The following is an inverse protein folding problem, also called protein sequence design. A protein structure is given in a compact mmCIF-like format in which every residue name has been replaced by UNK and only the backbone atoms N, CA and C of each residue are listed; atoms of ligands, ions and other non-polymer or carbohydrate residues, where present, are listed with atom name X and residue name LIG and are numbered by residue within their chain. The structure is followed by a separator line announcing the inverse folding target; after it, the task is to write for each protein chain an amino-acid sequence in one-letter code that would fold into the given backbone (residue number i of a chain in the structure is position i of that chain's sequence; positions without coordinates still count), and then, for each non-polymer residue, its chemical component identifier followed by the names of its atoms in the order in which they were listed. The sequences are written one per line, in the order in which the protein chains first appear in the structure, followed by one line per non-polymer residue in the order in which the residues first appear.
data_IF_950687108261
#
_entry.id   IF_950687108261
#
_cell.length_a   1.000
_cell.length_b   1.000
_cell.length_c   1.000
_cell.angle_alpha   90.00
_cell.angle_beta   90.00
_cell.angle_gamma   90.00
#
_symmetry.space_group_name_H-M   'P 1'
#
loop_
_entity.id
_entity.type
_entity.pdbx_description
1 polymer ?
#
# COMPACT_ATOMS: atom_id res chain seq x y z
N UNK A 1 28.88 -41.41 21.53
CA UNK A 1 27.22 -41.50 21.34
C UNK A 1 27.03 -40.45 22.13
N UNK A 2 26.05 -39.59 21.15
CA UNK A 2 25.05 -38.72 21.51
C UNK A 2 25.47 -37.19 22.05
N UNK A 3 25.32 -36.68 21.06
CA UNK A 3 25.18 -34.87 21.20
C UNK A 3 23.99 -34.58 21.87
N UNK A 4 24.16 -33.44 23.19
CA UNK A 4 23.18 -32.58 23.30
C UNK A 4 23.60 -30.99 23.13
N UNK A 5 23.48 -30.86 21.67
CA UNK A 5 22.83 -28.96 21.77
C UNK A 5 21.64 -28.31 22.44
N UNK A 6 21.57 -27.66 23.03
CA UNK A 6 20.15 -27.07 23.23
C UNK A 6 19.65 -26.28 24.25
N UNK A 7 20.09 -24.90 24.01
CA UNK A 7 20.10 -23.99 25.00
C UNK A 7 19.22 -22.60 24.40
N UNK A 8 18.24 -22.78 23.90
CA UNK A 8 17.77 -21.69 22.94
C UNK A 8 16.71 -21.21 24.17
N UNK A 9 16.43 -19.41 24.85
CA UNK A 9 15.64 -19.03 25.66
C UNK A 9 14.32 -19.33 25.02
N UNK A 10 13.52 -19.37 25.71
CA UNK A 10 12.15 -19.71 25.85
C UNK A 10 11.44 -17.77 25.40
N UNK A 11 10.84 -17.24 24.74
CA UNK A 11 10.16 -16.12 24.92
C UNK A 11 9.45 -15.94 26.03
N UNK A 12 9.45 -15.04 26.42
CA UNK A 12 9.12 -14.33 27.97
C UNK A 12 7.61 -14.50 27.56
N UNK A 13 6.67 -15.60 28.15
CA UNK A 13 5.05 -15.55 28.21
C UNK A 13 4.70 -14.01 28.90
N UNK A 14 4.25 -13.34 28.12
CA UNK A 14 3.14 -12.02 28.60
C UNK A 14 2.56 -12.32 30.28
N UNK A 15 1.95 -13.77 30.38
CA UNK A 15 1.93 -13.74 31.94
C UNK A 15 3.31 -13.94 32.84
N UNK A 16 4.06 -13.54 32.60
CA UNK A 16 5.42 -12.90 33.17
C UNK A 16 5.27 -11.87 33.78
N UNK A 17 4.88 -11.00 33.13
CA UNK A 17 5.06 -9.26 33.23
C UNK A 17 3.35 -8.99 34.19
N UNK A 18 2.53 -9.56 33.99
CA UNK A 18 1.05 -9.75 34.61
C UNK A 18 0.62 -10.98 35.44
N UNK A 19 0.66 -10.80 36.81
CA UNK A 19 0.49 -12.01 37.58
C UNK A 19 -1.39 -11.68 37.98
N UNK A 20 -1.64 -12.85 37.89
CA UNK A 20 -3.06 -12.89 38.53
C UNK A 20 -3.85 -12.12 39.56
N UNK A 21 -3.02 -12.10 40.83
CA UNK A 21 -3.79 -11.70 41.63
C UNK A 21 -4.22 -10.52 41.73
N UNK A 22 -5.41 -10.23 42.28
CA UNK A 22 -6.40 -8.75 42.10
C UNK A 22 -6.90 -8.52 40.80
N UNK A 23 -7.35 -9.35 40.24
CA UNK A 23 -8.19 -8.96 38.69
C UNK A 23 -9.69 -9.74 39.47
N UNK A 24 -10.90 -8.63 39.23
CA UNK A 24 -11.94 -8.77 39.85
C UNK A 24 -12.65 -10.39 39.37
N UNK A 25 -12.40 -11.54 39.84
CA UNK A 25 -12.63 -12.78 39.14
C UNK A 25 -13.88 -13.42 38.97
N UNK A 26 -14.94 -12.45 38.84
CA UNK A 26 -15.88 -13.13 38.44
C UNK A 26 -16.85 -13.02 36.72
N UNK A 27 -15.52 -12.37 35.93
CA UNK A 27 -16.07 -12.90 34.78
C UNK A 27 -14.33 -12.46 33.98
N UNK A 28 -14.30 -13.28 33.41
CA UNK A 28 -12.62 -13.22 32.71
C UNK A 28 -12.62 -13.40 31.28
N UNK A 29 -12.34 -12.64 30.48
CA UNK A 29 -12.54 -12.80 28.66
C UNK A 29 -11.21 -13.88 28.51
N UNK A 30 -12.03 -14.57 27.52
CA UNK A 30 -11.72 -16.41 27.41
C UNK A 30 -10.21 -16.13 26.29
N UNK A 31 -10.35 -14.97 25.50
CA UNK A 31 -9.14 -14.26 25.20
C UNK A 31 -7.74 -14.57 26.05
N UNK A 32 -7.98 -13.58 26.73
CA UNK A 32 -7.03 -13.41 28.23
C UNK A 32 -6.74 -14.92 28.81
N UNK A 33 -7.80 -15.42 29.03
CA UNK A 33 -7.40 -16.86 29.50
C UNK A 33 -6.79 -18.06 28.70
N UNK A 34 -6.78 -17.60 27.21
CA UNK A 34 -6.15 -18.37 26.44
C UNK A 34 -4.52 -17.82 25.80
N UNK A 35 -4.20 -17.16 26.31
CA UNK A 35 -2.53 -16.36 26.38
C UNK A 35 -2.87 -15.38 24.87
N UNK A 36 -4.46 -15.11 24.34
CA UNK A 36 -4.30 -14.60 22.89
C UNK A 36 -4.04 -12.74 23.30
N UNK A 37 -3.36 -11.98 23.91
CA UNK A 37 -2.80 -10.96 24.14
C UNK A 37 -2.42 -10.02 22.87
N UNK A 38 -1.96 -10.55 21.75
CA UNK A 38 -1.45 -10.17 20.78
C UNK A 38 -2.72 -9.52 20.08
N UNK A 39 -4.08 -10.36 20.06
CA UNK A 39 -5.01 -10.00 19.55
C UNK A 39 -5.53 -8.09 19.75
N UNK A 40 -5.23 -7.99 20.78
CA UNK A 40 -5.81 -6.03 21.43
C UNK A 40 -4.30 -5.47 22.01
N UNK A 41 -3.38 -6.35 22.10
CA UNK A 41 -2.08 -5.39 22.64
C UNK A 41 -1.04 -5.53 21.26
N UNK A 42 -0.28 -4.45 20.59
CA UNK A 42 0.91 -4.54 19.62
C UNK A 42 1.79 -5.47 20.05
N UNK A 43 2.32 -6.01 18.50
CA UNK A 43 3.18 -7.15 18.91
C UNK A 43 5.04 -6.48 19.21
N UNK A 44 5.69 -7.11 20.22
CA UNK A 44 7.00 -6.84 20.04
C UNK A 44 7.59 -6.98 18.82
N UNK A 45 8.24 -6.20 18.19
CA UNK A 45 8.84 -5.66 16.63
C UNK A 45 9.48 -7.13 16.73
N UNK A 46 9.64 -8.03 15.83
CA UNK A 46 10.35 -9.02 15.65
C UNK A 46 9.42 -9.34 13.62
N UNK A 47 10.52 -8.23 12.64
CA UNK A 47 9.86 -8.70 11.42
C UNK A 47 8.69 -8.34 10.52
N UNK A 48 8.63 -7.94 10.14
CA UNK A 48 8.09 -7.61 8.68
C UNK A 48 7.58 -8.88 8.03
N UNK A 49 5.55 -8.37 8.09
CA UNK A 49 4.50 -9.08 6.83
C UNK A 49 3.36 -8.37 7.37
N UNK A 50 3.44 -8.07 5.97
CA UNK A 50 2.53 -7.77 4.84
C UNK A 50 1.22 -7.65 6.05
N UNK A 51 0.58 -6.88 5.86
CA UNK A 51 -1.23 -6.84 6.57
C UNK A 51 -2.13 -6.22 5.13
N UNK A 52 -3.07 -7.22 5.35
CA UNK A 52 -3.94 -7.78 4.04
C UNK A 52 -4.83 -6.30 4.02
N UNK A 53 -4.38 -6.19 3.00
CA UNK A 53 -5.57 -4.85 2.53
C UNK A 53 -7.07 -4.89 2.32
N UNK A 54 -8.21 -4.52 2.66
CA UNK A 54 -9.59 -4.32 2.54
C UNK A 54 -9.73 -3.73 1.07
N UNK A 55 -10.28 -4.29 -0.04
CA UNK A 55 -10.14 -4.05 -1.16
C UNK A 55 -11.39 -3.26 -0.97
N UNK A 56 -12.06 -2.68 -0.41
CA UNK A 56 -13.64 -1.76 -0.60
C UNK A 56 -12.98 -0.21 -0.14
N UNK A 57 -11.85 -0.02 0.47
CA UNK A 57 -11.30 1.42 1.35
C UNK A 57 -10.80 2.21 0.34
N UNK A 58 -10.18 1.04 -1.16
CA UNK A 58 -9.13 1.49 -1.93
C UNK A 58 -10.43 2.13 -2.80
N UNK A 59 -9.70 3.67 -2.95
CA UNK A 59 -9.80 4.21 -4.03
C UNK A 59 -9.15 4.17 -5.40
N UNK A 60 -9.31 3.57 -6.27
CA UNK A 60 -8.28 3.28 -7.49
C UNK A 60 -8.67 4.74 -8.32
N UNK A 61 -7.50 4.77 -9.09
CA UNK A 61 -7.74 6.49 -9.99
C UNK A 61 -6.64 6.00 -11.51
N UNK A 62 -5.53 5.41 -10.72
CA UNK A 62 -4.74 4.69 -11.61
C UNK A 62 -4.70 3.62 -12.36
N UNK A 63 -5.07 2.98 -13.64
CA UNK A 63 -4.75 1.84 -14.56
C UNK A 63 -3.94 1.84 -15.53
N UNK A 64 -2.73 1.01 -15.82
CA UNK A 64 -1.55 0.64 -16.73
C UNK A 64 -1.63 -0.05 -17.07
N UNK A 65 -0.78 -0.35 -18.55
CA UNK A 65 -0.17 -1.81 -18.58
C UNK A 65 1.19 -0.93 -19.24
N UNK A 66 2.49 -2.24 -18.94
CA UNK A 66 3.78 -1.91 -19.73
C UNK A 66 4.04 -3.20 -19.88
N UNK A 67 4.85 -3.35 -20.82
CA UNK A 67 6.21 -4.26 -21.27
C UNK A 67 6.86 -4.86 -21.05
N UNK A 68 7.08 -4.64 -19.52
CA UNK A 68 8.41 -5.13 -18.75
C UNK A 68 9.20 -4.12 -18.66
N UNK A 69 10.55 -4.42 -17.84
CA UNK A 69 11.75 -3.74 -17.49
C UNK A 69 11.11 -2.95 -16.28
N UNK A 70 11.69 -1.21 -16.19
CA UNK A 70 11.39 -0.48 -15.06
C UNK A 70 10.28 0.51 -15.81
N UNK A 71 9.41 1.42 -15.11
CA UNK A 71 8.91 2.01 -15.43
C UNK A 71 9.00 3.41 -14.05
N UNK A 72 9.16 4.70 -14.82
CA UNK A 72 8.62 5.74 -13.58
C UNK A 72 7.63 6.60 -14.05
N UNK A 73 6.79 6.65 -12.87
CA UNK A 73 5.43 7.26 -12.82
C UNK A 73 5.78 7.94 -12.26
N UNK A 74 5.21 9.41 -12.57
CA UNK A 74 5.88 10.90 -11.65
C UNK A 74 3.87 11.17 -10.79
N UNK A 75 3.82 10.97 -9.84
CA UNK A 75 2.71 11.08 -9.15
C UNK A 75 2.73 12.13 -8.81
N UNK A 76 1.50 13.14 -8.55
CA UNK A 76 0.84 14.05 -8.06
C UNK A 76 1.12 14.56 -7.11
N UNK A 77 1.67 15.55 -6.05
CA UNK A 77 2.21 15.69 -4.87
C UNK A 77 0.70 16.25 -3.40
N UNK A 78 -0.39 16.32 -4.20
CA UNK A 78 -1.39 15.99 -3.52
C UNK A 78 -1.92 14.94 -2.93
N UNK A 79 -1.05 13.52 -3.50
CA UNK A 79 -1.27 11.95 -2.95
C UNK A 79 -0.61 11.75 -1.66
N UNK A 80 0.36 12.73 -1.35
CA UNK A 80 1.20 12.67 -0.25
C UNK A 80 0.08 12.43 0.98
N UNK A 81 -1.15 12.72 1.07
CA UNK A 81 -1.63 12.70 2.15
C UNK A 81 -2.66 11.70 2.42
N UNK A 82 -2.52 10.69 1.84
CA UNK A 82 -2.65 9.16 1.69
C UNK A 82 -1.67 8.21 1.36
N UNK A 83 -1.64 6.83 1.77
CA UNK A 83 -1.12 5.73 1.34
C UNK A 83 -1.98 5.59 -0.06
N UNK A 84 -0.53 5.01 -0.74
CA UNK A 84 -0.65 4.28 -1.86
C UNK A 84 -1.33 2.82 -1.97
N UNK A 85 -1.77 1.95 -2.66
CA UNK A 85 -1.83 0.66 -3.21
C UNK A 85 -1.91 0.74 -4.57
N UNK A 86 -0.36 0.10 -4.47
CA UNK A 86 0.07 -0.96 -6.20
C UNK A 86 -1.40 -2.38 -6.18
N UNK A 87 -1.68 -2.79 -7.44
CA UNK A 87 -2.05 -4.08 -7.62
C UNK A 87 -1.97 -4.33 -9.29
N UNK A 88 -1.15 -5.60 -9.27
CA UNK A 88 -1.19 -6.52 -10.42
C UNK A 88 -1.96 -7.51 -11.18
N UNK A 89 -1.56 -7.76 -12.09
CA UNK A 89 -2.07 -8.88 -12.53
C UNK A 89 -1.19 -10.05 -13.35
N UNK A 90 -1.23 -11.50 -12.85
CA UNK A 90 -0.32 -11.86 -14.32
C UNK A 90 0.60 -12.55 -12.97
N UNK A 91 1.20 -11.58 -11.80
CA UNK A 91 0.96 -12.25 -10.76
C UNK A 91 0.29 -11.73 -9.26
N UNK A 92 -0.57 -12.31 -9.24
CA UNK A 92 -1.06 -11.38 -8.11
C UNK A 92 -0.08 -11.29 -6.77
N UNK A 93 -0.16 -9.81 -6.94
CA UNK A 93 0.91 -8.92 -6.09
C UNK A 93 -0.18 -7.41 -5.99
N UNK A 94 0.38 -7.08 -4.67
CA UNK A 94 -0.17 -5.95 -4.24
C UNK A 94 0.64 -5.44 -2.70
N UNK A 95 0.58 -4.15 -3.00
CA UNK A 95 1.80 -3.39 -1.52
C UNK A 95 1.21 -2.27 -1.83
N UNK A 96 1.16 -1.88 -0.43
CA UNK A 96 0.91 -0.57 0.49
C UNK A 96 2.33 0.39 0.48
N UNK A 97 2.03 1.58 -0.47
CA UNK A 97 3.29 2.44 -0.30
C UNK A 97 2.67 3.84 0.51
N UNK A 98 3.44 4.21 1.66
CA UNK A 98 3.90 5.58 1.91
C UNK A 98 4.54 6.32 1.41
N UNK A 99 3.83 7.14 1.75
CA UNK A 99 4.77 8.99 0.84
C UNK A 99 5.30 9.58 1.52
N UNK A 100 5.31 9.42 3.26
CA UNK A 100 5.92 10.15 4.25
C UNK A 100 7.13 10.79 4.11
N UNK A 101 8.58 9.60 3.72
CA UNK A 101 9.67 9.77 3.61
C UNK A 101 10.40 8.93 2.46
N UNK A 102 10.73 9.52 1.69
CA UNK A 102 11.01 9.41 0.29
C UNK A 102 12.45 9.42 0.12
N UNK A 103 13.10 8.67 -0.25
CA UNK A 103 14.46 8.10 -0.61
C UNK A 103 14.63 8.97 -1.84
N UNK A 104 15.77 9.99 -2.16
CA UNK A 104 16.26 10.67 -3.65
C UNK A 104 16.44 9.86 -4.37
N UNK A 105 15.72 10.03 -5.63
CA UNK A 105 16.21 9.01 -6.67
C UNK A 105 17.56 9.26 -7.17
N UNK A 106 18.19 7.67 -7.19
CA UNK A 106 19.84 7.19 -6.74
C UNK A 106 20.18 8.22 -8.57
N UNK A 107 21.40 8.83 -8.37
CA UNK A 107 21.92 9.62 -9.54
C UNK A 107 22.08 8.87 -10.68
N UNK A 108 21.72 9.41 -11.84
CA UNK A 108 21.54 8.31 -13.09
C UNK A 108 22.83 8.79 -14.08
N UNK A 109 22.94 8.09 -14.97
CA UNK A 109 24.05 8.70 -15.55
C UNK A 109 23.15 8.70 -17.07
N UNK A 110 23.95 9.80 -18.42
CA UNK A 110 23.23 9.58 -19.84
C UNK A 110 22.82 8.64 -20.02
N UNK A 111 21.44 8.61 -20.62
CA UNK A 111 20.55 7.40 -21.12
C UNK A 111 21.46 6.50 -22.25
N UNK A 112 21.60 5.19 -22.17
CA UNK A 112 21.74 4.32 -23.37
C UNK A 112 20.63 3.94 -23.68
N UNK A 113 20.54 3.77 -25.52
CA UNK A 113 19.81 2.83 -26.27
C UNK A 113 20.18 1.85 -26.58
N UNK A 114 20.08 0.40 -25.96
CA UNK A 114 19.98 -0.99 -26.39
C UNK A 114 19.68 -1.48 -27.13
N UNK A 115 18.58 -1.46 -27.90
CA UNK A 115 17.89 -1.87 -28.76
C UNK A 115 16.71 -0.83 -29.39
N UNK A 116 17.18 -0.79 -30.37
CA UNK A 116 15.88 -0.08 -31.09
C UNK A 116 15.44 -0.85 -32.78
N UNK A 117 14.24 -1.39 -32.87
CA UNK A 117 13.75 -1.94 -34.21
C UNK A 117 12.83 -2.45 -34.42
N UNK A 118 12.20 -2.57 -35.61
CA UNK A 118 10.43 -2.72 -36.11
C UNK A 118 10.48 -3.66 -35.43
N UNK A 119 9.73 -3.79 -34.59
CA UNK A 119 8.83 -4.98 -33.78
C UNK A 119 7.44 -5.48 -34.33
N UNK A 120 6.49 -4.01 -35.14
CA UNK A 120 5.40 -4.87 -36.04
C UNK A 120 4.79 -3.86 -36.45
N UNK A 121 3.92 -4.28 -37.76
CA UNK A 121 3.04 -3.17 -38.33
C UNK A 121 1.67 -3.22 -38.20
N UNK A 122 0.99 -2.48 -37.62
CA UNK A 122 -0.48 -2.02 -38.27
C UNK A 122 -0.88 -1.48 -38.82
N UNK A 123 -2.12 -1.86 -39.83
CA UNK A 123 -2.82 -1.43 -40.70
C UNK A 123 -4.23 -1.08 -40.16
N UNK A 124 -4.35 0.49 -39.71
CA UNK A 124 -5.52 0.63 -39.99
C UNK A 124 -5.85 1.61 -41.35
N UNK A 125 -6.78 2.99 -41.01
CA UNK A 125 -6.84 3.69 -42.57
C UNK A 125 -5.37 4.19 -42.67
N UNK A 126 -4.23 4.11 -41.88
CA UNK A 126 -2.73 3.95 -42.36
C UNK A 126 -2.22 3.21 -41.91
N UNK A 127 -0.94 2.77 -42.40
CA UNK A 127 0.07 1.97 -41.92
C UNK A 127 0.86 2.64 -40.42
N UNK A 128 0.58 1.97 -39.48
CA UNK A 128 1.28 2.38 -38.25
C UNK A 128 2.74 1.37 -38.48
N UNK A 129 3.90 2.01 -37.75
CA UNK A 129 5.17 1.31 -37.41
C UNK A 129 5.19 1.16 -35.86
N UNK A 130 5.36 -0.49 -35.64
CA UNK A 130 5.80 0.14 -34.35
C UNK A 130 7.19 0.30 -33.70
N UNK A 131 7.76 0.70 -33.51
CA UNK A 131 8.88 0.25 -32.93
C UNK A 131 9.55 -0.07 -31.40
N UNK A 132 10.28 -0.93 -31.46
CA UNK A 132 9.94 -1.51 -30.24
C UNK A 132 11.63 -0.88 -29.72
N UNK A 133 11.75 -0.05 -28.45
CA UNK A 133 13.07 0.54 -27.85
C UNK A 133 13.16 0.31 -26.16
N UNK A 134 14.70 -0.59 -26.18
CA UNK A 134 14.78 -0.85 -24.83
C UNK A 134 16.33 0.11 -24.29
N UNK A 135 15.90 0.91 -23.40
CA UNK A 135 17.16 1.47 -22.67
C UNK A 135 17.25 1.12 -21.25
N UNK A 136 18.81 1.01 -20.96
CA UNK A 136 19.26 0.88 -19.89
C UNK A 136 18.60 2.17 -18.66
N UNK A 137 18.35 2.66 -18.79
CA UNK A 137 17.09 3.60 -17.97
C UNK A 137 15.85 3.84 -18.29
N UNK A 138 14.84 4.57 -17.33
CA UNK A 138 13.66 4.65 -17.56
C UNK A 138 14.05 5.89 -18.62
N UNK A 139 13.01 6.09 -19.55
CA UNK A 139 13.50 7.59 -20.57
C UNK A 139 11.82 7.57 -21.20
N UNK A 140 11.85 8.99 -21.45
CA UNK A 140 11.22 8.81 -22.99
C UNK A 140 11.66 8.72 -24.27
N UNK A 141 11.23 8.84 -25.09
CA UNK A 141 11.88 8.85 -26.40
C UNK A 141 11.08 9.02 -27.38
N UNK A 142 11.48 9.84 -28.55
CA UNK A 142 11.38 10.46 -29.56
C UNK A 142 12.17 10.09 -30.56
N UNK A 143 11.16 9.65 -31.62
CA UNK A 143 11.84 9.16 -32.67
C UNK A 143 11.59 10.18 -34.21
N UNK A 144 12.69 10.52 -34.78
CA UNK A 144 12.29 11.26 -36.27
C UNK A 144 12.61 10.66 -37.41
N UNK A 145 12.25 10.36 -38.23
CA UNK A 145 11.80 9.61 -39.89
C UNK A 145 12.03 10.55 -40.96
N UNK A 146 12.83 11.58 -41.07
CA UNK A 146 12.39 12.20 -42.38
C UNK A 146 11.19 13.43 -42.74
N UNK A 147 10.68 14.01 -41.80
CA UNK A 147 9.17 14.35 -41.35
C UNK A 147 8.00 13.17 -40.86
N UNK A 148 8.50 12.25 -40.93
CA UNK A 148 7.79 11.42 -39.56
C UNK A 148 7.82 11.24 -38.16
N UNK A 149 7.20 11.74 -37.48
CA UNK A 149 7.48 11.47 -35.94
C UNK A 149 6.83 11.17 -35.01
N UNK A 150 7.25 10.00 -33.85
CA UNK A 150 6.80 9.76 -33.15
C UNK A 150 7.38 9.95 -31.86
N UNK A 151 6.60 9.34 -30.43
CA UNK A 151 7.45 9.70 -28.89
C UNK A 151 6.50 8.35 -28.10
N UNK A 152 7.17 8.68 -26.81
CA UNK A 152 6.28 7.78 -25.77
C UNK A 152 5.09 8.72 -25.73
N UNK A 153 3.95 7.28 -24.77
CA UNK A 153 3.25 8.29 -24.60
C UNK A 153 3.14 8.84 -22.97
N UNK A 154 3.98 9.50 -22.64
CA UNK A 154 3.66 10.55 -20.44
C UNK A 154 5.02 9.90 -20.13
N UNK A 155 4.30 8.49 -19.85
CA UNK A 155 5.39 7.65 -18.68
C UNK A 155 7.17 7.54 -18.97
N UNK A 156 7.95 7.39 -18.18
CA UNK A 156 9.02 7.06 -18.59
C UNK A 156 9.41 5.50 -18.31
N UNK A 157 9.97 4.65 -19.28
CA UNK A 157 10.20 3.50 -19.52
C UNK A 157 11.63 3.20 -20.26
N UNK A 158 11.81 1.69 -19.63
CA UNK A 158 12.88 0.80 -20.27
C UNK A 158 12.54 0.01 -21.73
N UNK A 159 11.52 -0.59 -21.19
CA UNK A 159 11.20 -0.82 -22.53
C UNK A 159 9.81 -0.37 -23.08
N UNK A 160 9.74 0.15 -24.56
CA UNK A 160 8.36 1.12 -25.06
C UNK A 160 8.23 0.50 -26.17
N UNK A 161 6.69 0.70 -27.13
CA UNK A 161 6.69 0.58 -28.35
C UNK A 161 6.33 2.40 -28.69
N UNK A 162 6.60 2.70 -29.54
CA UNK A 162 6.83 3.84 -30.10
C UNK A 162 5.75 3.58 -31.61
N UNK A 163 4.82 4.47 -31.54
CA UNK A 163 4.12 4.20 -33.31
C UNK A 163 4.16 5.46 -34.24
N UNK A 164 4.57 4.86 -35.03
CA UNK A 164 4.97 6.03 -36.56
C UNK A 164 3.62 6.26 -37.62
N UNK A 165 3.13 6.77 -37.43
CA UNK A 165 1.84 6.48 -38.16
C UNK A 165 2.83 7.06 -39.83
N UNK A 166 1.69 6.79 -40.64
CA UNK A 166 1.98 7.41 -42.50
C UNK A 166 3.15 7.11 -42.74
N UNK A 167 4.27 5.63 -42.81
CA UNK A 167 5.58 5.13 -43.76
C UNK A 167 4.69 4.62 -44.65
N UNK A 168 5.11 4.16 -45.70
CA UNK A 168 4.98 3.69 -46.94
C UNK A 168 5.83 2.51 -47.18
N UNK A 169 4.78 0.80 -47.23
CA UNK A 169 5.39 -0.45 -47.30
C UNK A 169 6.82 -0.24 -47.98
N UNK A 170 7.26 -1.16 -48.06
CA UNK A 170 8.68 -1.71 -48.92
C UNK A 170 9.65 -0.16 -48.98
N UNK A 171 9.12 0.59 -48.22
CA UNK A 171 10.35 1.46 -48.04
C UNK A 171 11.88 1.27 -46.78
N UNK A 172 12.36 1.77 -47.22
CA UNK A 172 13.53 2.27 -46.29
C UNK A 172 13.64 3.36 -45.22
N UNK A 173 13.76 3.44 -44.05
CA UNK A 173 13.25 4.58 -43.24
C UNK A 173 15.08 4.75 -42.31
N UNK A 174 15.71 6.29 -42.32
CA UNK A 174 16.14 6.45 -41.45
C UNK A 174 16.06 7.33 -40.04
N UNK A 175 16.83 7.02 -39.28
CA UNK A 175 15.55 7.82 -38.10
C UNK A 175 16.32 8.04 -37.04
N UNK A 176 16.48 9.26 -36.35
CA UNK A 176 17.13 10.12 -35.13
C UNK A 176 16.67 9.47 -34.06
N UNK A 177 16.64 8.60 -33.18
CA UNK A 177 16.37 8.54 -31.71
C UNK A 177 16.89 9.57 -30.54
N UNK A 178 15.57 10.08 -30.08
CA UNK A 178 16.65 10.87 -29.14
C UNK A 178 15.79 10.07 -27.59
N UNK A 179 16.60 9.47 -26.77
CA UNK A 179 16.33 8.81 -25.04
C UNK A 179 16.81 10.34 -24.46
N UNK A 180 15.48 10.76 -23.58
CA UNK A 180 15.73 11.66 -22.29
C UNK A 180 15.02 10.92 -21.03
N UNK A 181 16.19 11.03 -19.94
CA UNK A 181 15.69 10.67 -18.72
C UNK A 181 15.15 11.41 -17.78
N UNK A 182 14.59 10.92 -16.23
CA UNK A 182 13.71 12.11 -15.94
C UNK A 182 14.81 13.32 -15.27
N UNK A 183 15.59 13.56 -15.67
CA UNK A 183 16.74 14.22 -15.03
C UNK A 183 17.18 15.09 -16.04
N UNK A 184 16.54 15.04 -17.25
CA UNK A 184 16.92 15.91 -18.74
C UNK A 184 17.79 15.61 -18.99
N UNK A 185 18.62 14.02 -19.06
CA UNK A 185 19.94 14.02 -19.66
C UNK A 185 19.54 13.44 -20.86
N UNK A 186 20.05 13.60 -22.14
CA UNK A 186 19.47 13.15 -23.21
C UNK A 186 20.45 12.08 -24.25
N UNK A 187 20.73 10.97 -24.64
CA UNK A 187 21.21 10.92 -25.97
C UNK A 187 20.88 10.54 -27.22
N UNK A 188 21.39 10.31 -28.07
CA UNK A 188 20.90 10.13 -29.67
C UNK A 188 21.68 8.96 -30.32
N UNK A 189 20.76 8.20 -31.11
CA UNK A 189 21.40 7.08 -31.70
C UNK A 189 20.45 7.22 -33.17
N UNK A 190 21.32 6.82 -34.17
CA UNK A 190 20.56 6.82 -35.78
C UNK A 190 20.20 5.28 -35.54
N UNK A 191 18.99 4.57 -36.25
CA UNK A 191 18.47 3.52 -36.99
C UNK A 191 17.62 3.70 -38.00
N UNK A 192 17.91 2.65 -38.83
CA UNK A 192 17.47 2.15 -39.83
C UNK A 192 16.68 1.29 -39.98
N UNK A 193 15.13 1.02 -41.05
CA UNK A 193 14.65 -0.35 -40.66
C UNK A 193 13.64 -0.06 -41.92
N UNK A 194 13.43 -1.12 -42.38
CA UNK A 194 12.46 -0.77 -43.73
C UNK A 194 11.03 -1.77 -43.16
N UNK A 195 10.47 -0.94 -43.79
CA UNK A 195 8.90 -1.58 -43.72
C UNK A 195 8.35 -2.61 -44.61
N UNK A 196 8.13 -4.28 -44.15
CA UNK A 196 7.87 -4.75 -45.26
C UNK A 196 6.91 -5.03 -44.41
N UNK A 197 6.19 -6.34 -45.09
CA UNK A 197 4.61 -6.85 -45.10
C UNK A 197 4.65 -7.82 -43.69
N UNK A 198 5.36 -7.94 -43.19
CA UNK A 198 5.52 -8.41 -41.66
C UNK A 198 4.81 -7.88 -40.47
N UNK A 199 3.06 -8.88 -40.16
CA UNK A 199 2.62 -8.23 -38.93
C UNK A 199 2.89 -9.03 -37.94
N UNK A 200 3.83 -8.47 -36.96
CA UNK A 200 3.80 -9.44 -35.34
C UNK A 200 3.66 -8.19 -34.49
N UNK A 201 3.12 -8.33 -33.50
CA UNK A 201 3.39 -7.13 -32.44
C UNK A 201 4.75 -7.49 -31.75
N UNK A 202 4.71 -7.01 -30.53
CA UNK A 202 6.09 -7.23 -29.70
C UNK A 202 5.26 -8.63 -28.80
N UNK A 203 6.13 -9.85 -28.86
CA UNK A 203 5.38 -10.88 -28.32
C UNK A 203 6.35 -10.93 -26.91
N UNK A 204 5.16 -10.34 -25.89
CA UNK A 204 5.91 -10.43 -24.50
C UNK A 204 5.18 -10.98 -23.51
N UNK A 205 6.57 -11.96 -22.50
CA UNK A 205 5.44 -12.72 -21.89
C UNK A 205 4.89 -12.31 -21.11
N UNK A 206 3.79 -12.53 -20.23
CA UNK A 206 3.36 -12.12 -18.76
C UNK A 206 4.44 -11.86 -17.58
N UNK A 207 4.50 -11.17 -17.07
CA UNK A 207 5.25 -11.10 -15.90
C UNK A 207 5.38 -12.41 -14.82
N UNK A 208 6.36 -12.44 -14.30
CA UNK A 208 6.48 -13.68 -12.88
C UNK A 208 6.87 -12.85 -12.19
N UNK A 209 7.64 -11.60 -11.92
CA UNK A 209 7.97 -10.95 -10.70
C UNK A 209 7.85 -9.40 -10.77
N UNK A 210 7.31 -8.51 -10.15
CA UNK A 210 7.01 -7.45 -9.70
C UNK A 210 7.71 -6.93 -8.44
N UNK A 211 8.28 -5.69 -8.82
CA UNK A 211 8.90 -4.78 -6.76
C UNK A 211 8.31 -3.95 -7.58
N UNK A 212 8.14 -2.81 -6.88
CA UNK A 212 7.65 -1.51 -6.54
C UNK A 212 8.36 -0.57 -5.35
N UNK A 213 9.05 0.68 -5.68
CA UNK A 213 9.55 1.11 -5.12
C UNK A 213 9.16 3.12 -4.57
N UNK A 214 9.14 3.54 -4.00
CA UNK A 214 8.95 4.91 -4.09
C UNK A 214 10.46 5.73 -4.09
N UNK A 215 10.45 6.54 -4.39
CA UNK A 215 11.48 7.82 -4.62
C UNK A 215 11.10 9.60 -4.86
N UNK A 216 11.62 10.16 -4.70
CA UNK A 216 11.68 11.60 -4.42
C UNK A 216 12.69 12.01 -5.74
N UNK A 217 11.50 12.06 -7.15
CA UNK A 217 12.23 12.90 -8.08
C UNK A 217 13.12 14.10 -8.20
N UNK A 218 13.99 14.46 -9.14
CA UNK A 218 14.65 15.64 -9.13
C UNK A 218 13.99 17.24 -9.25
N UNK A 219 12.47 16.96 -9.31
CA UNK A 219 11.59 18.09 -9.29
C UNK A 219 10.64 18.04 -8.03
N UNK A 220 11.16 17.36 -6.93
CA UNK A 220 10.37 17.03 -5.45
C UNK A 220 8.55 16.54 -5.78
N UNK A 221 8.18 16.09 -6.68
CA UNK A 221 7.10 15.24 -7.22
C UNK A 221 7.50 13.95 -6.85
N UNK A 222 6.48 12.99 -6.10
CA UNK A 222 6.83 11.90 -5.48
C UNK A 222 7.13 11.02 -7.21
N UNK A 223 7.96 9.80 -6.72
CA UNK A 223 8.25 8.71 -8.29
C UNK A 223 7.99 7.81 -7.94
N UNK A 224 6.66 6.95 -8.51
CA UNK A 224 6.88 5.49 -8.41
C UNK A 224 7.75 4.75 -9.07
N UNK A 225 8.31 3.99 -9.08
CA UNK A 225 9.35 3.05 -9.83
C UNK A 225 8.35 1.61 -9.63
N UNK A 226 8.42 0.87 -10.85
CA UNK A 226 7.83 -0.19 -11.01
C UNK A 226 8.69 -1.17 -11.76
N UNK A 227 9.32 -2.58 -11.33
CA UNK A 227 10.08 -3.52 -12.10
C UNK A 227 8.96 -4.46 -12.28
N UNK A 228 9.26 -4.89 -13.44
CA UNK A 228 8.88 -6.36 -13.47
C UNK A 228 9.59 -6.96 -15.22
N UNK A 229 9.75 -8.48 -15.04
CA UNK A 229 9.90 -9.37 -16.29
C UNK A 229 9.73 -9.39 -17.04
N UNK A 230 8.47 -9.14 -17.48
CA UNK A 230 7.40 -9.06 -18.72
C UNK A 230 6.26 -8.12 -18.45
N UNK A 231 5.52 -8.46 -19.09
CA UNK A 231 4.09 -7.74 -19.41
C UNK A 231 3.18 -7.63 -18.05
N UNK A 232 3.06 -6.48 -17.54
CA UNK A 232 2.42 -6.13 -16.52
C UNK A 232 1.09 -5.10 -16.66
N UNK A 233 -0.22 -5.42 -16.52
CA UNK A 233 -1.07 -4.86 -16.13
C UNK A 233 -1.31 -4.44 -14.78
N UNK A 234 -1.24 -3.09 -14.36
CA UNK A 234 -1.12 -2.59 -12.86
C UNK A 234 -1.89 -1.23 -12.79
N UNK A 235 -2.44 -1.36 -11.31
CA UNK A 235 -3.74 -0.39 -11.17
C UNK A 235 -3.01 0.45 -9.61
N UNK A 236 -2.88 2.01 -9.13
CA UNK A 236 -3.10 2.42 -8.24
C UNK A 236 -4.54 3.08 -7.59
N UNK A 237 -4.20 2.87 -5.75
CA UNK A 237 -5.31 3.13 -5.23
C UNK A 237 -5.14 4.35 -3.81
N UNK A 238 -6.16 4.89 -3.81
CA UNK A 238 -5.75 5.46 -2.34
C UNK A 238 -6.17 5.02 -1.33
N UNK A 239 -5.69 5.00 -0.20
CA UNK A 239 -6.28 4.80 1.03
C UNK A 239 -6.23 5.63 2.25
N UNK A 240 -6.92 6.36 2.57
CA UNK A 240 -6.54 7.23 3.74
C UNK A 240 -5.24 7.03 4.97
N UNK A 241 -3.99 7.79 4.88
CA UNK A 241 -3.57 7.67 5.84
C UNK A 241 -4.11 7.53 7.06
N UNK A 242 -3.14 6.51 8.05
CA UNK A 242 -3.78 6.07 9.54
C UNK A 242 -2.78 7.29 10.37
N UNK A 243 -3.75 8.07 10.26
CA UNK A 243 -2.41 9.26 11.20
C UNK A 243 -2.03 8.60 12.57
N UNK A 244 -0.76 8.56 12.28
CA UNK A 244 0.54 7.76 13.46
C UNK A 244 0.82 9.33 14.06
N UNK A 245 0.08 10.16 15.08
CA UNK A 245 0.01 11.39 15.83
C UNK A 245 1.17 10.49 16.81
N UNK A 246 2.03 10.60 16.69
CA UNK A 246 3.47 10.69 17.63
C UNK A 246 2.93 11.47 18.98
N UNK A 247 3.37 10.73 19.82
CA UNK A 247 3.51 11.20 21.44
C UNK A 247 2.01 10.96 21.86
N UNK A 248 1.98 10.50 22.97
CA UNK A 248 2.31 10.73 24.28
C UNK A 248 2.39 9.07 25.47
N UNK A 249 3.52 8.91 25.96
CA UNK A 249 3.23 7.86 27.35
C UNK A 249 2.15 8.37 27.85
N UNK A 250 0.84 7.87 28.14
CA UNK A 250 -0.15 7.63 29.05
C UNK A 250 0.67 6.09 29.60
N UNK A 251 1.15 6.54 31.07
CA UNK A 251 1.43 5.44 31.97
C UNK A 251 0.51 4.71 32.32
N UNK A 252 0.44 3.15 31.73
CA UNK A 252 -0.06 2.20 32.56
C UNK A 252 -0.02 0.66 31.54
N UNK A 253 -0.10 1.02 30.46
CA UNK A 253 0.51 -0.78 29.58
C UNK A 253 1.73 -0.12 28.27
N UNK A 254 2.37 -0.93 28.14
CA UNK A 254 3.62 -0.80 26.95
C UNK A 254 2.92 -1.55 25.87
N UNK A 255 2.67 -1.64 24.53
CA UNK A 255 2.38 -2.06 23.66
C UNK A 255 0.84 -2.64 23.43
N UNK A 256 -0.04 -1.19 23.59
CA UNK A 256 -1.21 -1.56 23.15
C UNK A 256 -1.19 -1.32 21.86
N UNK A 257 -2.45 -2.11 20.96
CA UNK A 257 -2.96 -1.53 19.61
C UNK A 257 -3.65 -0.18 19.39
N UNK A 258 -3.93 0.65 18.96
CA UNK A 258 -4.14 1.96 18.85
C UNK A 258 -5.92 1.61 19.04
N UNK A 259 -6.13 2.85 20.44
CA UNK A 259 -7.76 2.47 21.07
C UNK A 259 -8.50 1.89 20.53
N UNK A 260 -9.17 2.30 18.69
CA UNK A 260 -9.78 2.32 18.01
C UNK A 260 -9.63 0.54 17.84
N UNK A 261 -8.91 0.31 17.63
CA UNK A 261 -8.21 -1.61 17.56
C UNK A 261 -8.89 -2.09 18.90
N UNK A 262 -7.88 -1.64 19.52
CA UNK A 262 -8.08 -2.69 20.94
C UNK A 262 -9.31 -2.61 21.66
N UNK A 263 -10.24 -1.20 21.55
CA UNK A 263 -11.65 -1.03 22.12
C UNK A 263 -13.08 -1.12 21.53
N UNK A 264 -12.49 -1.43 20.29
CA UNK A 264 -13.51 -1.56 18.95
C UNK A 264 -13.67 -3.03 18.43
N UNK A 265 -12.58 -2.69 17.56
CA UNK A 265 -12.22 -3.92 15.79
C UNK A 265 -11.86 -5.05 16.56
N UNK A 266 -10.80 -5.19 17.75
CA UNK A 266 -10.93 -6.25 17.97
C UNK A 266 -12.04 -7.57 18.85
N UNK A 267 -12.80 -6.89 19.06
CA UNK A 267 -14.06 -7.42 19.78
C UNK A 267 -14.78 -8.39 18.83
N UNK A 268 -15.40 -7.37 17.09
CA UNK A 268 -15.70 -8.09 16.31
C UNK A 268 -14.84 -9.45 15.51
N UNK A 269 -14.22 -9.58 15.93
CA UNK A 269 -13.40 -10.92 15.76
C UNK A 269 -13.97 -12.16 16.01
N UNK A 270 -14.35 -11.66 17.23
CA UNK A 270 -15.45 -13.35 17.69
C UNK A 270 -16.36 -12.91 17.87
N UNK A 271 -16.98 -11.27 17.36
CA UNK A 271 -18.52 -11.57 18.05
C UNK A 271 -19.00 -10.65 16.96
N UNK A 272 -19.65 -11.15 16.54
CA UNK A 272 -20.95 -10.17 15.25
C UNK A 272 -21.14 -8.97 16.01
N UNK A 273 -21.78 -8.42 15.29
CA UNK A 273 -22.89 -7.18 16.16
C UNK A 273 -24.10 -7.22 16.00
N UNK A 274 -25.05 -8.52 15.92
CA UNK A 274 -25.86 -8.98 16.25
C UNK A 274 -26.19 -9.82 17.47
N UNK A 275 -25.07 -10.92 17.53
CA UNK A 275 -24.34 -12.03 18.34
C UNK A 275 -24.37 -11.04 20.07
N UNK A 276 -23.85 -10.35 20.38
CA UNK A 276 -23.78 -9.60 21.63
C UNK A 276 -24.95 -8.43 21.90
N UNK A 277 -26.20 -8.19 21.22
CA UNK A 277 -26.96 -7.32 21.59
C UNK A 277 -26.60 -6.09 22.43
N UNK A 278 -26.01 -5.46 21.85
CA UNK A 278 -25.52 -3.81 21.74
C UNK A 278 -26.45 -3.47 23.09
N UNK A 279 -26.58 -2.78 23.96
CA UNK A 279 -27.53 -2.15 24.64
C UNK A 279 -26.87 -0.47 24.13
N UNK A 280 -26.36 -0.03 23.66
CA UNK A 280 -25.51 0.73 23.15
C UNK A 280 -25.03 1.57 22.05
N UNK A 281 -25.13 2.14 20.81
CA UNK A 281 -24.59 2.78 19.87
C UNK A 281 -23.08 2.46 20.39
N UNK A 282 -21.78 2.07 19.52
CA UNK A 282 -20.98 2.04 19.79
C UNK A 282 -20.04 3.51 18.10
N UNK A 283 -18.52 3.58 18.47
CA UNK A 283 -18.41 4.38 17.55
C UNK A 283 -18.87 5.55 17.21
N UNK A 284 -19.54 6.02 18.48
CA UNK A 284 -19.81 7.24 17.99
C UNK A 284 -19.17 8.53 19.11
N UNK A 285 -19.20 9.94 18.60
CA UNK A 285 -18.94 10.83 19.60
C UNK A 285 -19.36 11.48 20.39
N UNK A 286 -19.05 11.52 21.74
CA UNK A 286 -19.83 12.35 22.61
C UNK A 286 -19.89 13.96 22.24
N UNK A 287 -20.95 14.34 22.60
CA UNK A 287 -21.11 15.10 22.40
C UNK A 287 -20.23 16.58 23.87
N UNK A 288 -20.02 17.35 23.82
CA UNK A 288 -18.94 18.03 24.47
C UNK A 288 -19.55 18.13 25.88
N UNK A 289 -18.88 18.02 26.90
CA UNK A 289 -19.71 17.74 28.76
C UNK A 289 -20.49 16.52 29.14
N UNK A 290 -20.38 15.45 28.28
CA UNK A 290 -21.29 14.35 28.37
C UNK A 290 -20.37 13.28 29.09
N UNK A 291 -19.14 13.92 29.32
CA UNK A 291 -18.05 12.38 29.90
C UNK A 291 -18.03 12.61 31.67
N UNK A 292 -18.68 11.46 32.37
CA UNK A 292 -18.15 12.06 33.49
C UNK A 292 -16.84 11.33 34.44
N UNK A 293 -16.28 11.52 35.29
CA UNK A 293 -15.09 10.51 35.44
C UNK A 293 -15.51 8.99 35.56
N UNK A 294 -14.18 8.45 35.57
CA UNK A 294 -13.89 6.83 35.49
C UNK A 294 -14.52 5.79 33.98
N UNK A 295 -14.63 7.00 33.31
CA UNK A 295 -15.01 5.60 32.10
C UNK A 295 -14.01 6.19 30.60
N UNK A 296 -13.52 5.18 30.20
CA UNK A 296 -12.44 5.18 29.71
C UNK A 296 -13.01 5.66 28.24
N UNK A 297 -12.47 7.02 27.25
CA UNK A 297 -13.13 7.10 26.11
C UNK A 297 -11.74 7.36 24.84
N UNK A 298 -11.95 7.13 23.78
CA UNK A 298 -10.78 7.45 22.94
C UNK A 298 -10.65 8.48 22.12
N UNK A 299 -10.19 9.87 22.38
CA UNK A 299 -10.65 10.63 21.69
C UNK A 299 -11.78 11.38 20.62
N UNK A 300 -12.86 11.36 22.26
CA UNK A 300 -13.92 11.39 22.16
C UNK A 300 -15.07 10.70 21.97
N UNK A 301 -14.85 9.10 21.50
CA UNK A 301 -15.63 7.92 20.77
C UNK A 301 -15.62 6.97 22.12
N UNK A 302 -16.80 6.52 21.68
CA UNK A 302 -17.44 6.11 22.85
C UNK A 302 -17.05 4.28 22.07
N UNK A 303 -16.71 3.48 22.98
CA UNK A 303 -15.86 2.04 22.01
C UNK A 303 -16.90 0.68 22.74
N UNK A 304 -16.39 -0.72 22.72
CA UNK A 304 -16.96 -1.62 23.52
C UNK A 304 -15.90 -1.47 24.92
N UNK A 305 -15.03 -1.20 24.70
CA UNK A 305 -13.96 -0.94 25.93
C UNK A 305 -14.28 0.33 26.77
N UNK A 306 -15.33 1.15 26.23
CA UNK A 306 -15.67 2.15 27.47
C UNK A 306 -17.00 1.27 28.37
N UNK A 307 -17.51 0.19 28.40
CA UNK A 307 -18.07 -0.23 29.63
C UNK A 307 -17.99 -1.25 29.52
N UNK A 308 -16.97 -2.04 28.84
CA UNK A 308 -16.52 -3.38 28.63
C UNK A 308 -15.14 -3.64 29.17
N UNK A 309 -14.31 -4.44 30.49
CA UNK A 309 -13.21 -4.40 30.68
C UNK A 309 -12.69 -5.54 29.80
N UNK A 310 -12.26 -5.15 29.01
CA UNK A 310 -11.55 -6.27 28.11
C UNK A 310 -10.97 -7.72 28.70
N UNK A 311 -10.11 -7.33 30.11
CA UNK A 311 -9.55 -8.52 30.93
C UNK A 311 -10.42 -9.34 31.57
N UNK A 312 -11.13 -8.28 32.60
CA UNK A 312 -11.61 -9.15 33.56
C UNK A 312 -12.67 -7.82 34.10
N UNK A 313 -13.79 -8.62 34.91
CA UNK A 313 -14.58 -7.55 35.68
C UNK A 313 -15.38 -8.35 36.67
N UNK A 314 -15.84 -7.47 37.65
CA UNK A 314 -16.70 -8.34 39.07
C UNK A 314 -18.19 -8.35 38.71
N UNK A 315 -18.58 -7.80 37.42
CA UNK A 315 -20.13 -7.92 36.68
C UNK A 315 -19.84 -8.79 35.64
N UNK A 316 -20.78 -9.16 35.73
CA UNK A 316 -21.39 -10.06 34.32
C UNK A 316 -21.05 -9.26 32.83
N UNK A 317 -20.69 -10.14 32.04
CA UNK A 317 -20.59 -9.87 30.75
C UNK A 317 -19.55 -8.54 30.98
N UNK A 318 -18.42 -8.85 31.84
CA UNK A 318 -16.79 -7.30 31.70
C UNK A 318 -17.68 -6.41 32.07
N UNK A 319 -18.83 -5.92 32.71
CA UNK A 319 -19.39 -4.31 33.07
C UNK A 319 -18.17 -3.86 33.83
N UNK A 320 -17.83 -2.78 33.66
CA UNK A 320 -16.42 -1.54 34.49
C UNK A 320 -18.08 -0.86 36.11
N UNK A 321 -18.81 -1.41 35.81
CA UNK A 321 -20.05 -0.19 36.45
C UNK A 321 -21.20 -1.47 36.74
N UNK A 322 -22.30 -1.66 37.71
CA UNK A 322 -23.44 -2.44 37.88
C UNK A 322 -24.77 -1.50 37.49
N UNK A 323 -25.82 -2.17 35.79
CA UNK A 323 -26.56 -1.27 35.89
C UNK A 323 -26.86 0.28 35.91
N UNK A 324 -27.22 0.70 36.25
CA UNK A 324 -28.10 2.19 36.21
C UNK A 324 -26.61 2.82 36.37
N UNK A 325 -25.82 2.66 36.83
CA UNK A 325 -24.53 3.58 37.40
C UNK A 325 -23.77 3.09 36.27
N UNK A 326 -23.91 2.93 35.26
CA UNK A 326 -23.12 2.86 34.07
C UNK A 326 -23.73 3.97 33.44
N UNK A 327 -24.77 3.63 32.85
CA UNK A 327 -25.57 4.88 32.09
C UNK A 327 -25.18 6.49 32.85
N UNK A 328 -25.24 6.84 33.85
CA UNK A 328 -25.17 7.69 35.08
C UNK A 328 -23.71 8.15 34.64
N UNK A 329 -22.76 7.58 34.60
CA UNK A 329 -21.26 7.97 33.84
C UNK A 329 -21.53 8.80 32.63
N UNK A 330 -22.48 9.13 31.79
CA UNK A 330 -22.40 9.95 30.80
C UNK A 330 -23.82 10.69 30.46
N UNK A 331 -24.67 10.05 31.51
CA UNK A 331 -26.33 10.69 31.50
C UNK A 331 -26.75 11.80 32.27
N UNK A 332 -25.83 11.60 33.88
CA UNK A 332 -25.50 12.30 34.83
C UNK A 332 -27.39 11.74 35.81
N UNK A 333 -27.45 12.61 36.71
CA UNK A 333 -28.67 12.28 37.47
C UNK A 333 -29.96 12.56 36.51
N UNK A 334 -30.19 12.96 35.69
CA UNK A 334 -31.34 13.07 34.83
C UNK A 334 -31.67 12.16 34.01
N UNK A 335 -30.77 11.31 33.65
CA UNK A 335 -31.50 10.01 32.78
C UNK A 335 -32.86 9.43 33.58
N UNK A 336 -33.77 9.71 32.86
CA UNK A 336 -35.38 9.16 33.05
C UNK A 336 -35.60 8.15 32.18
#
# INVERSE_FOLDING_TARGET
MFILLGGGAEAAKCRGCHPMEGMGMASIHPPFMEDQCEMCHGQIDRSSSTKSINSKDIKWFLERHHLGGTAYIILPGRLRKYDLVFESQGPTFQERLSLESLPSLPQGHKPAILEAKLCGLEQGPWIEAKICVKTDLPTEVEINCNGVQGMSEGDFYTFQVISLAGLKVGKKYQCLLTARDISGEESQTKISFTTDHSFAGPQVPPARKVAVDLYQSPMEEPLLEIQSDGALNWRLGTIKKETSQAKRSHGHHKNLNSPVVAGLDACFKCHDSHSLGASHPVNVHLRQGMLAEGIPVFNGVVTCASCHNPHSAKEPYLLRKRGRNLCLSCHGQRYR
#
